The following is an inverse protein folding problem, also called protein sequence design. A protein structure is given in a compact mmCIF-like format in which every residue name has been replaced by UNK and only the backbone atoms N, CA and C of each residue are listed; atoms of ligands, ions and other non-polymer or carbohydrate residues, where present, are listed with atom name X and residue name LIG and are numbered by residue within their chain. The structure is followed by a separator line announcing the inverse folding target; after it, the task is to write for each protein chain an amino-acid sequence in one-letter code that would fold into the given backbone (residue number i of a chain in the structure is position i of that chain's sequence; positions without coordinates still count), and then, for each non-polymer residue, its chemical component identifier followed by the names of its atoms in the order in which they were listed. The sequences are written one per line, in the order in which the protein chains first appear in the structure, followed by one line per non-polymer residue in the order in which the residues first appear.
data_IF_430705425612
#
_entry.id   IF_430705425612
#
_cell.length_a   1.000
_cell.length_b   1.000
_cell.length_c   1.000
_cell.angle_alpha   90.00
_cell.angle_beta   90.00
_cell.angle_gamma   90.00
#
_symmetry.space_group_name_H-M   'P 1'
#
loop_
_entity.id
_entity.type
_entity.pdbx_description
1 polymer ?
#
# COMPACT_ATOMS: atom_id res chain seq x y z
N UNK A 1 -0.70 7.20 -17.11
CA UNK A 1 -0.83 7.77 -15.61
C UNK A 1 -0.32 6.70 -14.70
N UNK A 2 0.96 6.79 -14.39
CA UNK A 2 1.57 5.88 -13.31
C UNK A 2 2.66 6.65 -12.97
N UNK A 3 2.93 7.05 -12.12
CA UNK A 3 4.66 7.43 -11.27
C UNK A 3 5.68 6.83 -11.47
N UNK A 4 6.67 7.17 -11.96
CA UNK A 4 8.07 6.41 -12.66
C UNK A 4 8.90 6.38 -11.29
N UNK A 5 8.72 7.50 -10.61
CA UNK A 5 9.38 7.66 -9.15
C UNK A 5 8.81 6.24 -8.11
N UNK A 6 7.03 6.48 -8.36
CA UNK A 6 6.60 5.40 -7.44
C UNK A 6 7.38 3.81 -8.15
N UNK A 7 7.33 3.54 -9.32
CA UNK A 7 7.93 2.30 -9.85
C UNK A 7 9.00 2.06 -9.33
N UNK A 8 9.88 2.80 -9.43
CA UNK A 8 11.47 2.98 -9.07
C UNK A 8 11.60 2.36 -7.60
N UNK A 9 10.89 3.48 -6.84
CA UNK A 9 10.87 2.88 -5.24
C UNK A 9 9.83 1.74 -4.77
N UNK A 10 9.26 1.35 -5.88
CA UNK A 10 8.55 -0.28 -5.64
C UNK A 10 9.42 -1.49 -5.80
N UNK A 11 10.28 -1.25 -6.76
CA UNK A 11 11.38 -1.94 -7.29
C UNK A 11 12.41 -2.35 -6.28
N UNK A 12 12.88 -1.24 -6.08
CA UNK A 12 13.84 -0.98 -5.13
C UNK A 12 13.29 -2.25 -3.86
N UNK A 13 12.51 -1.69 -3.13
CA UNK A 13 11.43 -2.18 -2.06
C UNK A 13 11.73 -3.87 -2.08
N UNK A 14 10.83 -4.34 -2.98
CA UNK A 14 10.58 -5.61 -3.27
C UNK A 14 11.42 -6.06 -3.86
N UNK A 15 12.71 -5.70 -4.59
CA UNK A 15 13.84 -6.50 -4.26
C UNK A 15 14.69 -6.66 -3.19
N UNK A 16 14.86 -5.66 -2.53
CA UNK A 16 15.48 -5.60 -1.28
C UNK A 16 14.43 -6.61 0.00
N UNK A 17 13.72 -6.91 0.03
CA UNK A 17 12.48 -7.79 0.34
C UNK A 17 11.76 -9.14 -0.33
N UNK A 18 12.66 -9.72 -1.43
CA UNK A 18 12.92 -11.19 -2.26
C UNK A 18 11.15 -11.20 -2.71
N UNK A 19 10.02 -10.05 -2.96
CA UNK A 19 8.88 -9.70 -3.76
C UNK A 19 9.24 -10.05 -4.60
N UNK A 20 8.43 -11.12 -5.68
CA UNK A 20 8.15 -11.18 -7.18
C UNK A 20 7.04 -10.77 -7.81
N UNK A 21 5.91 -11.00 -6.73
CA UNK A 21 4.65 -10.52 -7.54
C UNK A 21 4.21 -9.87 -5.83
N UNK A 22 3.94 -9.05 -6.46
CA UNK A 22 3.67 -7.86 -5.21
C UNK A 22 2.07 -8.38 -4.62
N UNK A 23 1.10 -8.30 -5.95
CA UNK A 23 -0.45 -8.80 -4.86
C UNK A 23 -0.73 -9.81 -4.57
N UNK A 24 0.44 -11.20 -4.63
CA UNK A 24 0.27 -12.35 -4.08
C UNK A 24 0.95 -12.44 -3.11
N UNK A 25 1.68 -11.15 -2.38
CA UNK A 25 3.35 -11.88 -1.99
C UNK A 25 2.94 -10.60 -0.67
N UNK A 26 2.02 -9.96 -0.95
CA UNK A 26 1.52 -8.85 0.26
C UNK A 26 -0.05 -9.14 1.00
N UNK A 27 -0.14 -9.52 1.87
CA UNK A 27 -1.13 -9.21 3.07
C UNK A 27 -2.30 -8.30 2.97
N UNK A 28 -1.58 -7.54 3.24
CA UNK A 28 -2.04 -5.70 3.30
C UNK A 28 -1.62 -4.36 3.22
N UNK A 29 -2.06 -3.84 2.59
CA UNK A 29 -1.60 -2.38 1.52
C UNK A 29 -1.91 -1.32 2.70
N UNK A 30 -0.77 0.05 2.60
CA UNK A 30 -1.77 0.97 3.31
C UNK A 30 -1.00 1.77 2.46
N UNK A 31 -1.97 2.17 1.37
CA UNK A 31 -1.50 3.12 0.80
C UNK A 31 -1.84 4.92 0.85
N UNK A 32 -0.34 5.51 0.32
CA UNK A 32 -1.03 6.99 0.53
C UNK A 32 -2.01 7.80 -0.47
N UNK A 33 -3.06 7.98 -0.37
CA UNK A 33 -4.42 8.59 -0.97
C UNK A 33 -5.01 9.67 -0.60
N UNK A 34 -4.43 10.76 -0.80
CA UNK A 34 -4.88 11.74 -0.12
C UNK A 34 -6.28 12.52 -1.03
N UNK A 35 -6.18 12.01 -2.57
CA UNK A 35 -7.21 12.22 -3.58
C UNK A 35 -7.56 10.30 -3.88
N UNK A 36 -8.60 10.21 -4.23
CA UNK A 36 -9.44 8.77 -5.09
C UNK A 36 -8.92 8.59 -6.05
N UNK A 37 -8.51 9.60 -6.76
CA UNK A 37 -7.86 8.96 -8.21
C UNK A 37 -6.14 8.81 -7.95
N UNK A 38 -5.86 8.45 -7.39
CA UNK A 38 -4.16 8.78 -6.96
C UNK A 38 -3.82 7.02 -6.39
N UNK A 39 -5.16 6.34 -5.70
CA UNK A 39 -5.06 5.26 -5.72
C UNK A 39 -5.00 4.06 -6.85
N UNK A 40 -5.79 5.05 -7.75
CA UNK A 40 -5.57 4.12 -9.13
C UNK A 40 -4.31 3.53 -9.63
N UNK A 41 -3.61 5.42 -9.36
CA UNK A 41 -2.10 5.41 -10.37
C UNK A 41 -1.36 4.36 -9.41
N UNK A 42 -1.36 4.56 -7.89
CA UNK A 42 -0.71 3.83 -7.07
C UNK A 42 0.15 2.37 -7.19
N UNK A 43 -1.79 1.66 -7.25
CA UNK A 43 -2.03 0.79 -7.51
C UNK A 43 -1.14 -0.03 -8.66
N UNK A 44 -1.11 0.67 -10.61
CA UNK A 44 0.06 0.75 -11.06
C UNK A 44 1.01 0.69 -10.80
N UNK A 45 1.25 2.02 -10.02
CA UNK A 45 3.23 2.14 -9.72
C UNK A 45 3.52 1.26 -8.59
N UNK A 46 2.87 0.71 -7.85
CA UNK A 46 3.20 -0.51 -6.96
C UNK A 46 3.04 -2.32 -7.67
N UNK A 47 2.79 -2.19 -8.92
CA UNK A 47 2.65 -3.15 -9.71
C UNK A 47 1.76 -4.22 -9.01
N UNK A 48 0.53 -3.43 -8.10
CA UNK A 48 -0.67 -4.54 -7.91
C UNK A 48 -1.38 -5.22 -9.05
N UNK A 49 -1.65 -4.35 -10.51
CA UNK A 49 -2.06 -4.17 -12.25
C UNK A 49 -1.16 -3.96 -12.94
N UNK A 50 -1.74 -4.03 -13.77
CA UNK A 50 -1.53 -3.57 -15.11
C UNK A 50 -1.57 -2.04 -15.54
N UNK A 51 -1.14 -1.36 -16.05
CA UNK A 51 -0.92 0.18 -16.48
C UNK A 51 -2.38 0.32 -17.45
N UNK A 52 -3.15 1.18 -16.58
CA UNK A 52 -4.50 1.54 -16.73
C UNK A 52 -5.77 0.65 -16.21
N UNK A 53 -5.06 -0.68 -15.40
CA UNK A 53 -5.66 -1.45 -14.50
C UNK A 53 -6.14 -1.01 -13.74
N UNK A 54 -5.86 0.23 -12.85
CA UNK A 54 -6.06 0.84 -11.35
C UNK A 54 -7.45 0.47 -11.54
N UNK A 55 -8.59 1.05 -12.11
CA UNK A 55 -9.88 1.31 -12.11
C UNK A 55 -10.51 -0.49 -11.93
N UNK A 56 -10.51 -1.09 -12.55
CA UNK A 56 -10.36 -2.36 -13.00
C UNK A 56 -10.26 -2.79 -11.53
N UNK A 57 -9.14 -2.78 -10.97
CA UNK A 57 -8.45 -3.72 -10.11
C UNK A 57 -9.61 -3.13 -8.81
N UNK A 58 -9.80 -1.77 -8.60
CA UNK A 58 -11.01 -1.39 -7.55
C UNK A 58 -12.41 -2.09 -7.90
N UNK A 59 -13.11 -1.83 -8.94
CA UNK A 59 -14.18 -2.85 -9.43
C UNK A 59 -14.39 -4.16 -9.22
N UNK A 60 -13.28 -5.02 -9.33
CA UNK A 60 -13.24 -5.89 -8.95
C UNK A 60 -13.40 -6.77 -7.45
N UNK A 61 -13.15 -5.76 -6.19
CA UNK A 61 -13.22 -5.79 -4.99
C UNK A 61 -12.17 -6.52 -4.22
N UNK A 62 -11.45 -7.01 -5.06
CA UNK A 62 -10.49 -7.54 -4.55
C UNK A 62 -9.06 -6.60 -3.45
N UNK A 63 -9.40 -5.49 -3.72
CA UNK A 63 -8.75 -4.08 -3.16
C UNK A 63 -9.35 -3.58 -1.57
N UNK A 64 -10.51 -4.29 -1.50
CA UNK A 64 -11.53 -4.22 -0.04
C UNK A 64 -10.84 -4.91 1.44
N UNK A 65 -11.48 -4.34 2.16
CA UNK A 65 -11.00 -5.60 3.07
C UNK A 65 -10.92 -6.88 3.66
N UNK A 66 -12.38 -7.36 2.36
CA UNK A 66 -12.39 -9.21 2.50
C UNK A 66 -11.77 -9.70 1.58
N UNK A 67 -11.20 -8.79 0.17
CA UNK A 67 -10.47 -8.78 -0.57
C UNK A 67 -9.12 -9.96 -0.73
N UNK A 68 -8.31 -9.99 -1.69
CA UNK A 68 -7.32 -10.59 -2.46
C UNK A 68 -6.27 -9.89 -1.47
N UNK A 69 -6.12 -8.64 -1.57
CA UNK A 69 -4.88 -7.47 -1.14
C UNK A 69 -6.02 -6.26 -0.49
N UNK A 70 -6.85 -6.28 0.76
CA UNK A 70 -6.57 -5.22 1.28
C UNK A 70 -6.14 -4.17 1.51
N UNK A 71 -6.46 -3.20 0.72
CA UNK A 71 -6.25 -1.76 0.79
C UNK A 71 -6.61 -0.71 1.75
N UNK A 72 -5.80 -0.17 3.08
CA UNK A 72 -6.07 1.16 3.34
C UNK A 72 -7.33 0.49 4.48
N UNK A 73 -7.29 -0.56 5.02
CA UNK A 73 -7.99 -1.22 6.50
C UNK A 73 -8.01 -0.01 7.36
N UNK A 74 -6.79 1.18 7.44
CA UNK A 74 -6.84 2.03 8.15
C UNK A 74 -8.02 3.38 7.83
N UNK A 75 -9.12 3.14 6.71
CA UNK A 75 -9.72 3.85 5.85
C UNK A 75 -9.00 4.98 5.34
N UNK A 76 -7.84 4.69 5.17
CA UNK A 76 -6.50 5.75 4.12
C UNK A 76 -6.33 7.07 4.52
N UNK A 77 -5.60 7.33 3.34
CA UNK A 77 -5.72 9.32 3.57
C UNK A 77 -6.74 9.77 3.63
N UNK A 78 -7.94 9.48 2.52
CA UNK A 78 -8.92 9.68 2.33
C UNK A 78 -9.97 10.13 3.97
N UNK A 79 -9.86 9.32 4.82
CA UNK A 79 -10.46 9.45 6.20
C UNK A 79 -9.98 10.22 7.21
N UNK A 80 -8.24 10.96 7.04
CA UNK A 80 -7.86 11.34 7.91
C UNK A 80 -6.71 11.95 7.07
N UNK A 81 -6.09 13.13 6.93
CA UNK A 81 -4.67 13.42 6.30
C UNK A 81 -3.82 14.56 7.02
N UNK A 82 -3.18 13.82 8.14
CA UNK A 82 -1.93 14.20 8.74
C UNK A 82 -0.76 14.42 7.96
N UNK A 83 -0.82 15.40 6.64
CA UNK A 83 0.07 15.73 5.74
C UNK A 83 1.58 15.37 6.03
N UNK A 84 2.15 15.86 7.21
CA UNK A 84 3.45 15.89 7.43
C UNK A 84 3.84 14.04 8.19
N UNK A 85 3.14 13.50 8.38
CA UNK A 85 3.25 11.81 8.85
C UNK A 85 2.08 10.85 8.69
N UNK A 86 1.87 11.66 7.18
CA UNK A 86 0.62 10.24 6.77
C UNK A 86 1.33 9.13 6.35
N UNK A 87 2.68 9.13 5.71
CA UNK A 87 3.28 8.16 5.27
C UNK A 87 4.07 7.23 6.56
N UNK A 88 4.00 7.91 8.13
CA UNK A 88 4.49 7.39 9.13
C UNK A 88 3.32 6.40 9.58
N UNK A 89 2.22 7.40 9.82
CA UNK A 89 0.60 6.85 10.25
C UNK A 89 0.65 5.45 9.49
N UNK A 90 1.19 5.58 7.66
CA UNK A 90 0.75 4.09 7.57
C UNK A 90 1.66 3.07 7.79
N UNK A 91 2.84 3.28 8.26
CA UNK A 91 3.95 2.10 8.59
C UNK A 91 3.53 1.78 10.41
N UNK A 92 2.80 2.84 10.99
CA UNK A 92 2.12 2.29 12.56
C UNK A 92 1.21 1.37 11.76
N UNK A 93 -0.13 1.81 11.62
CA UNK A 93 -0.77 0.82 10.71
C UNK A 93 -0.50 -0.34 10.27
N UNK A 94 0.45 -0.73 9.38
CA UNK A 94 1.34 -2.13 8.84
C UNK A 94 1.36 -2.90 9.86
N UNK A 95 2.24 -2.20 11.00
CA UNK A 95 2.55 -2.76 12.00
C UNK A 95 1.53 -3.23 13.20
N UNK A 96 0.38 -2.47 13.25
CA UNK A 96 -0.64 -2.92 14.51
C UNK A 96 -1.06 -4.30 13.27
N UNK A 97 -1.45 -4.14 12.21
CA UNK A 97 -2.07 -5.80 11.38
C UNK A 97 -0.89 -6.49 11.57
N UNK A 98 0.63 -6.48 11.49
CA UNK A 98 1.56 -7.63 11.47
C UNK A 98 1.78 -7.93 12.67
N UNK A 99 1.49 -7.25 14.25
CA UNK A 99 1.22 -7.74 15.54
C UNK A 99 -0.18 -8.48 16.11
N UNK A 100 -1.19 -8.07 14.91
CA UNK A 100 -2.42 -8.23 15.54
C UNK A 100 -3.51 -7.69 16.19
N UNK A 101 -2.92 -6.45 16.52
CA UNK A 101 -3.24 -5.66 17.03
C UNK A 101 -4.22 -4.34 16.84
N UNK A 102 -4.57 -4.65 15.56
CA UNK A 102 -5.27 -3.68 14.57
C UNK A 102 -7.30 -3.72 14.70
N UNK A 103 -7.12 -4.13 15.99
CA UNK A 103 -8.63 -4.26 16.12
C UNK A 103 -9.69 -4.69 15.51
N UNK A 104 -10.74 -3.85 15.21
CA UNK A 104 -12.45 -3.92 14.04
C UNK A 104 -11.74 -4.09 13.03
N UNK A 105 -10.69 -3.54 12.55
CA UNK A 105 -10.06 -3.26 10.82
C UNK A 105 -8.48 -4.24 10.83
N UNK A 106 -8.51 -5.70 11.99
CA UNK A 106 -7.39 -6.48 11.74
C UNK A 106 -8.16 -7.56 10.08
N UNK A 107 -6.82 -7.87 9.65
CA UNK A 107 -6.45 -8.32 8.18
C UNK A 107 -6.18 -9.54 8.68
N UNK A 108 -6.76 -10.84 8.77
CA UNK A 108 -6.66 -12.47 8.99
C UNK A 108 -5.66 -12.48 8.44
N UNK A 109 -4.35 -13.22 9.77
CA UNK A 109 -3.09 -13.88 9.26
C UNK A 109 -2.06 -12.93 8.47
N UNK A 110 -2.02 -11.52 8.60
CA UNK A 110 -0.51 -10.97 8.20
C UNK A 110 0.42 -10.92 8.39
N UNK A 111 1.19 -11.27 7.40
CA UNK A 111 2.81 -11.76 7.57
C UNK A 111 3.71 -10.85 6.86
N UNK A 112 3.09 -9.97 5.65
CA UNK A 112 3.74 -9.22 5.06
C UNK A 112 3.17 -7.64 4.31
N UNK A 113 3.37 -6.56 4.64
CA UNK A 113 2.42 -5.28 5.53
C UNK A 113 3.15 -4.54 3.89
N UNK A 114 2.33 -3.59 3.02
CA UNK A 114 3.17 -2.83 2.60
C UNK A 114 2.90 -1.33 2.82
N UNK A 115 3.83 -0.20 3.23
CA UNK A 115 3.24 1.44 3.55
C UNK A 115 3.95 1.92 2.65
N UNK A 116 2.96 2.93 2.57
CA UNK A 116 3.75 3.93 1.34
C UNK A 116 3.42 5.24 1.59
N UNK A 117 4.26 6.61 1.49
CA UNK A 117 4.04 7.54 1.55
C UNK A 117 4.57 8.38 0.69
N UNK A 118 4.11 9.51 0.35
CA UNK A 118 4.41 10.49 -0.72
C UNK A 118 5.11 11.95 -0.27
N UNK A 119 5.82 12.89 -1.29
CA UNK A 119 5.96 14.05 -1.01
C UNK A 119 6.09 14.85 -2.41
N UNK A 120 5.99 16.26 -1.93
CA UNK A 120 6.43 17.18 -3.14
C UNK A 120 4.92 16.99 -4.48
N UNK A 121 4.85 17.69 -5.03
CA UNK A 121 3.89 18.74 -5.99
C UNK A 121 3.52 16.66 -7.17
N UNK A 122 2.06 16.77 -6.91
CA UNK A 122 1.93 15.60 -7.76
C UNK A 122 2.39 14.38 -7.48
N UNK A 123 3.18 14.23 -6.43
CA UNK A 123 3.93 12.98 -6.10
C UNK A 123 5.36 12.57 -6.85
N UNK A 124 5.90 13.53 -6.69
CA UNK A 124 7.83 14.09 -7.39
C UNK A 124 8.14 13.07 -6.51
N UNK A 125 8.27 12.54 -5.17
CA UNK A 125 9.24 11.69 -4.56
C UNK A 125 7.79 10.85 -3.80
N UNK A 126 8.23 9.72 -2.90
CA UNK A 126 7.75 8.25 -3.15
C UNK A 126 8.85 7.32 -1.95
N UNK A 127 8.08 6.82 -1.10
CA UNK A 127 8.35 6.21 -0.10
C UNK A 127 8.10 4.55 0.01
N UNK A 128 8.42 3.47 -0.51
CA UNK A 128 7.81 2.32 -0.03
C UNK A 128 8.32 1.94 0.92
N UNK A 129 8.11 0.72 1.96
CA UNK A 129 8.15 0.48 2.73
C UNK A 129 7.55 -1.32 2.92
N UNK A 130 8.36 -2.49 2.61
CA UNK A 130 7.92 -3.89 2.86
C UNK A 130 8.55 -4.26 4.21
N UNK A 131 7.24 -4.47 5.32
CA UNK A 131 6.99 -5.23 6.82
C UNK A 131 7.38 -6.13 6.61
N UNK A 132 7.62 -7.20 7.52
CA UNK A 132 7.28 -8.36 7.82
C UNK A 132 7.41 -8.79 9.17
N UNK A 133 6.59 -9.93 9.80
CA UNK A 133 6.66 -10.48 11.31
C UNK A 133 7.46 -11.88 11.19
N UNK A 134 7.68 -12.62 9.61
CA UNK A 134 8.60 -13.39 9.48
C UNK A 134 10.23 -13.03 9.13
N UNK A 135 11.59 -13.72 9.95
CA UNK A 135 12.71 -13.82 10.00
C UNK A 135 12.63 -13.82 8.50
N UNK A 136 13.83 -13.29 7.77
CA UNK A 136 13.75 -13.12 5.94
C UNK A 136 15.01 -14.37 5.83
#
# INVERSE_FOLDING_TARGET
TYSAALETAAKKAYKMAGIRNPFKQIDVAEVYDAFSYMELMWYEGLGFCDRGKGGKLVESGKTQMGGELPVNPSGGVLSAHPVQVAGLARIAEAVLQLRGEAGGRQVPGAKTALAHGITGICGQTHCVWVLSNEEA
#
